data_IF_434704499771
#
_entry.id   IF_434704499771
#
_cell.length_a   1.000
_cell.length_b   1.000
_cell.length_c   1.000
_cell.angle_alpha   90.00
_cell.angle_beta   90.00
_cell.angle_gamma   90.00
#
_symmetry.space_group_name_H-M   'P 1'
#
loop_
_entity.id
_entity.type
_entity.pdbx_description
1 polymer ?
#
# COMPACT_ATOMS: atom_id res chain seq x y z
N UNK A 1 13.01 8.11 14.44
CA UNK A 1 13.40 9.10 13.55
C UNK A 1 14.60 8.98 12.63
N UNK A 2 15.40 8.71 12.92
CA UNK A 2 16.80 8.53 12.38
C UNK A 2 16.52 7.32 11.11
N UNK A 3 15.96 6.02 11.43
CA UNK A 3 15.76 4.91 10.74
C UNK A 3 14.63 5.41 9.66
N UNK A 4 13.05 6.12 9.97
CA UNK A 4 12.87 7.17 9.58
C UNK A 4 13.06 7.66 8.33
N UNK A 5 13.91 9.24 8.48
CA UNK A 5 14.47 9.78 7.63
C UNK A 5 15.83 8.85 6.91
N UNK A 6 16.49 7.87 7.23
CA UNK A 6 16.98 7.22 6.46
C UNK A 6 17.09 6.23 5.51
N UNK A 7 15.74 5.70 5.96
CA UNK A 7 15.28 3.80 5.27
C UNK A 7 13.73 4.29 5.11
N UNK A 8 13.03 4.24 5.97
CA UNK A 8 11.63 3.84 6.02
C UNK A 8 10.88 4.73 5.05
N UNK A 9 11.23 5.81 4.69
CA UNK A 9 10.45 6.96 3.91
C UNK A 9 10.87 6.60 2.26
N UNK A 10 12.30 5.95 1.94
CA UNK A 10 12.53 5.52 0.65
C UNK A 10 11.60 4.21 0.04
N UNK A 11 10.79 3.56 1.05
CA UNK A 11 10.00 2.57 0.80
C UNK A 11 8.19 3.15 0.02
N UNK A 12 7.93 4.18 0.19
CA UNK A 12 6.86 4.55 0.00
C UNK A 12 6.05 5.38 -1.37
N UNK A 13 7.42 5.52 -2.09
CA UNK A 13 7.54 5.86 -3.50
C UNK A 13 8.47 5.85 -4.48
N UNK A 14 8.22 5.98 -5.61
CA UNK A 14 9.31 6.01 -6.54
C UNK A 14 9.80 7.12 -7.36
N UNK A 15 8.48 7.76 -7.59
CA UNK A 15 8.49 9.30 -8.46
C UNK A 15 9.10 10.08 -7.03
N UNK A 16 10.08 10.80 -7.91
CA UNK A 16 11.00 11.69 -6.74
C UNK A 16 10.52 12.57 -6.12
N UNK A 17 9.39 13.58 -6.95
CA UNK A 17 8.53 14.83 -5.99
C UNK A 17 8.02 14.15 -4.99
N UNK A 18 6.88 13.09 -5.35
CA UNK A 18 6.39 12.56 -4.31
C UNK A 18 7.24 11.76 -3.56
N UNK A 19 8.59 11.13 -3.37
CA UNK A 19 9.36 10.90 -2.32
C UNK A 19 10.03 11.82 -1.66
N UNK A 20 9.92 13.30 -2.26
CA UNK A 20 10.33 14.23 -1.22
C UNK A 20 9.38 14.58 -0.59
N UNK A 21 8.38 14.78 -0.57
CA UNK A 21 7.03 15.14 0.00
C UNK A 21 7.35 13.77 1.50
N UNK A 22 7.54 12.34 1.44
CA UNK A 22 7.65 11.70 2.64
C UNK A 22 8.94 12.01 3.42
N UNK A 23 9.90 12.20 2.53
CA UNK A 23 11.30 12.82 3.00
C UNK A 23 11.46 13.77 4.13
N UNK A 24 10.73 14.70 3.70
CA UNK A 24 11.00 16.08 4.43
C UNK A 24 9.58 16.83 4.67
N UNK A 25 8.64 16.77 3.51
CA UNK A 25 7.12 17.47 4.40
C UNK A 25 6.81 16.59 5.59
N UNK A 26 6.60 15.42 5.50
CA UNK A 26 6.23 14.94 6.02
C UNK A 26 6.91 14.91 7.54
N UNK A 27 8.17 14.49 8.08
CA UNK A 27 8.86 14.87 8.97
C UNK A 27 8.95 16.40 9.80
N UNK A 28 8.91 16.99 8.62
CA UNK A 28 8.86 18.91 9.40
C UNK A 28 7.51 18.69 9.90
N UNK A 29 6.14 18.44 9.12
CA UNK A 29 4.72 18.03 9.89
C UNK A 29 4.95 17.58 11.18
N UNK A 30 5.68 16.49 11.29
CA UNK A 30 5.51 15.52 12.11
C UNK A 30 5.92 16.46 13.37
N UNK A 31 6.99 17.16 13.32
CA UNK A 31 7.28 17.79 14.03
C UNK A 31 6.95 18.85 14.70
N UNK A 32 5.65 19.77 14.23
CA UNK A 32 4.42 20.20 14.68
C UNK A 32 3.48 19.58 15.05
N UNK A 33 3.51 18.05 14.97
CA UNK A 33 2.20 17.77 15.38
C UNK A 33 2.67 16.03 16.38
N UNK A 34 2.54 15.83 17.72
CA UNK A 34 3.05 14.84 18.41
C UNK A 34 2.28 13.22 17.54
N UNK A 35 1.10 13.49 17.47
CA UNK A 35 0.19 12.25 16.82
C UNK A 35 0.94 11.62 15.56
N UNK A 36 1.05 12.49 14.52
CA UNK A 36 2.15 12.26 13.30
C UNK A 36 3.16 11.60 13.38
N UNK A 37 3.84 12.40 14.49
CA UNK A 37 5.21 11.96 14.92
C UNK A 37 5.36 10.61 15.38
N UNK A 38 4.02 9.69 16.06
CA UNK A 38 4.03 8.65 16.93
C UNK A 38 3.66 7.84 15.57
N UNK A 39 2.67 7.69 14.82
CA UNK A 39 2.54 7.54 13.58
C UNK A 39 3.90 6.97 12.75
N UNK A 40 5.06 8.40 12.28
CA UNK A 40 6.36 7.92 11.71
C UNK A 40 7.02 6.92 12.50
N UNK A 41 7.10 6.89 13.93
CA UNK A 41 7.50 6.20 14.62
C UNK A 41 7.51 4.86 14.70
N UNK A 42 5.95 5.01 14.30
CA UNK A 42 5.29 2.81 14.16
C UNK A 42 5.43 2.81 13.50
N UNK A 43 5.71 2.93 12.25
CA UNK A 43 5.98 2.89 10.68
C UNK A 43 7.27 2.53 10.37
N UNK A 44 8.09 3.49 10.99
CA UNK A 44 9.85 3.01 10.98
C UNK A 44 10.02 1.98 11.94
N UNK A 45 9.52 1.66 13.29
CA UNK A 45 9.38 0.61 13.95
C UNK A 45 9.29 -0.69 13.22
N UNK A 46 8.13 -0.52 12.92
CA UNK A 46 7.28 -1.62 11.70
C UNK A 46 8.26 -1.75 10.89
N UNK A 47 9.14 -1.54 10.51
CA UNK A 47 10.12 -1.77 8.73
C UNK A 47 11.26 -2.28 9.21
N UNK A 48 11.62 -2.17 10.38
CA UNK A 48 12.76 -2.49 11.60
C UNK A 48 12.42 -3.77 12.06
N UNK A 49 11.18 -4.25 12.37
CA UNK A 49 10.44 -5.32 12.79
C UNK A 49 10.67 -6.23 11.23
N UNK A 50 10.26 -5.68 10.35
CA UNK A 50 10.24 -6.27 9.03
C UNK A 50 11.90 -6.58 8.68
N UNK A 51 12.86 -5.74 8.85
CA UNK A 51 14.45 -5.79 8.51
C UNK A 51 15.29 -6.95 9.38
N UNK A 52 14.39 -7.39 10.69
CA UNK A 52 14.75 -8.01 11.77
C UNK A 52 15.66 -9.31 11.25
N UNK A 53 16.32 -10.04 11.56
CA UNK A 53 16.71 -11.34 11.54
C UNK A 53 17.14 -12.12 12.37
N UNK A 54 16.26 -11.84 13.63
CA UNK A 54 16.03 -12.98 14.94
C UNK A 54 14.31 -12.31 15.26
N UNK A 55 14.03 -13.76 16.02
CA UNK A 55 12.86 -13.37 15.93
C UNK A 55 12.09 -12.51 17.35
N UNK A 56 13.35 -12.62 18.50
CA UNK A 56 13.67 -11.25 19.45
C UNK A 56 13.71 -9.94 18.82
N UNK A 57 14.29 -9.57 18.17
CA UNK A 57 14.12 -8.33 17.91
C UNK A 57 12.86 -7.64 16.76
N UNK A 58 12.13 -8.69 16.08
CA UNK A 58 11.20 -8.50 14.90
C UNK A 58 9.94 -8.31 16.04
N UNK A 59 9.47 -9.30 17.48
CA UNK A 59 8.72 -9.38 18.42
C UNK A 59 9.26 -7.63 18.99
N UNK A 60 10.39 -7.36 19.91
CA UNK A 60 10.25 -6.37 19.97
C UNK A 60 9.54 -5.38 19.14
N UNK A 61 10.63 -4.60 18.26
CA UNK A 61 10.12 -3.85 17.43
C UNK A 61 8.32 -3.64 17.13
N UNK A 62 7.90 -4.48 16.92
CA UNK A 62 6.47 -4.86 16.65
C UNK A 62 5.84 -4.26 17.76
N UNK A 63 6.30 -5.14 18.96
CA UNK A 63 5.45 -3.89 20.62
C UNK A 63 5.89 -2.60 20.64
N UNK A 64 7.22 -2.13 20.40
CA UNK A 64 7.20 -0.48 19.98
C UNK A 64 6.43 0.50 18.65
N UNK A 65 5.90 -0.47 18.01
CA UNK A 65 5.60 -0.49 16.46
C UNK A 65 3.89 -0.02 16.88
N UNK A 66 3.39 -0.94 17.84
CA UNK A 66 1.84 -1.25 18.38
C UNK A 66 2.02 0.09 19.51
N UNK A 67 2.88 0.18 20.24
CA UNK A 67 2.51 1.46 21.00
C UNK A 67 2.58 2.69 20.76
N UNK A 68 3.41 2.54 19.50
CA UNK A 68 3.32 4.20 18.86
C UNK A 68 1.54 4.34 18.54
N UNK A 69 1.96 3.59 17.72
CA UNK A 69 0.08 3.76 17.09
C UNK A 69 -0.78 4.04 17.91
N UNK A 70 -1.04 2.79 18.58
CA UNK A 70 -1.78 3.11 19.84
C UNK A 70 -2.29 4.87 20.68
N UNK A 71 -1.14 5.07 20.81
CA UNK A 71 -1.03 6.42 21.57
C UNK A 71 -1.44 7.27 20.87
N UNK A 72 -1.29 7.73 19.15
CA UNK A 72 -1.46 8.69 17.95
C UNK A 72 -2.91 8.09 17.39
N UNK A 73 -3.38 7.08 17.39
CA UNK A 73 -4.59 6.73 17.19
C UNK A 73 -5.67 7.24 17.45
N UNK A 74 -5.62 7.05 19.12
CA UNK A 74 -7.49 7.73 19.68
C UNK A 74 -6.71 9.34 19.50
N UNK A 75 -5.61 9.91 19.70
CA UNK A 75 -5.48 11.14 19.55
C UNK A 75 -6.32 11.92 17.77
N UNK A 76 -6.05 11.00 17.14
CA UNK A 76 -6.17 10.87 15.66
C UNK A 76 -7.83 11.12 15.45
N UNK A 77 -8.46 10.27 15.86
CA UNK A 77 -9.77 9.70 16.40
C UNK A 77 -10.69 11.34 16.55
N UNK A 78 -10.18 11.97 17.34
CA UNK A 78 -10.50 12.89 18.51
C UNK A 78 -10.39 14.51 17.76
N UNK A 79 -9.62 14.28 16.80
CA UNK A 79 -9.48 15.25 16.11
C UNK A 79 -9.71 15.44 14.62
N UNK A 80 -9.99 14.39 14.02
CA UNK A 80 -10.47 14.27 12.34
C UNK A 80 -12.14 15.37 12.79
N UNK A 81 -13.30 15.20 13.73
CA UNK A 81 -14.02 16.25 13.68
C UNK A 81 -13.82 17.66 13.86
N UNK A 82 -12.85 17.75 14.02
CA UNK A 82 -12.27 19.73 14.26
C UNK A 82 -11.11 19.66 13.41
N UNK A 83 -11.39 19.44 11.51
CA UNK A 83 -10.54 19.68 10.90
C UNK A 83 -10.30 20.99 10.87
N UNK A 84 -9.27 21.57 10.80
CA UNK A 84 -8.52 22.91 10.26
C UNK A 84 -8.02 22.68 8.98
N UNK A 85 -7.66 24.32 8.34
CA UNK A 85 -6.41 24.59 7.57
C UNK A 85 -4.98 24.20 8.40
N UNK A 86 -5.00 24.43 9.29
CA UNK A 86 -3.88 24.24 9.96
C UNK A 86 -3.33 23.02 10.14
N UNK A 87 -4.14 21.87 10.60
CA UNK A 87 -3.80 20.39 11.07
C UNK A 87 -4.65 19.48 9.90
N UNK A 88 -5.02 20.05 8.47
CA UNK A 88 -5.84 19.13 7.37
C UNK A 88 -4.43 18.43 7.32
N UNK A 89 -3.05 19.20 6.64
CA UNK A 89 -2.19 18.26 6.20
C UNK A 89 -1.84 16.81 6.71
N UNK A 90 -1.74 17.44 8.05
CA UNK A 90 -0.84 16.27 9.56
C UNK A 90 -2.50 15.19 9.17
N UNK A 91 -3.70 15.65 9.56
CA UNK A 91 -4.52 14.46 9.41
C UNK A 91 -4.41 13.45 8.49
N UNK A 92 -4.37 14.44 6.80
CA UNK A 92 -4.13 13.24 5.87
C UNK A 92 -2.94 12.13 5.80
N UNK A 93 -1.38 12.85 6.58
CA UNK A 93 -0.41 12.47 6.13
C UNK A 93 -0.74 11.00 7.11
N UNK A 94 -1.08 11.13 8.80
CA UNK A 94 -1.59 10.56 9.70
C UNK A 94 -2.82 9.11 9.31
N UNK A 95 -3.74 9.44 8.34
CA UNK A 95 -4.50 8.71 7.89
C UNK A 95 -3.82 7.62 6.70
N UNK A 96 -2.87 8.52 5.84
CA UNK A 96 -2.44 7.45 4.83
C UNK A 96 -0.93 6.59 5.88
N UNK A 97 -0.32 7.22 6.72
CA UNK A 97 0.20 6.32 7.65
C UNK A 97 -0.18 5.22 8.00
N UNK A 98 -1.38 5.34 8.62
CA UNK A 98 -1.98 4.63 9.40
C UNK A 98 -2.74 3.26 8.20
N UNK A 99 -2.87 3.80 7.06
CA UNK A 99 -3.31 2.55 6.46
C UNK A 99 -2.27 1.55 5.53
N UNK A 100 -0.74 2.36 5.42
CA UNK A 100 0.52 1.81 4.99
C UNK A 100 0.68 0.76 6.44
N UNK A 101 0.68 1.60 7.66
CA UNK A 101 1.04 0.84 8.82
C UNK A 101 0.13 -0.86 8.73
N UNK A 102 -1.24 -0.96 8.71
CA UNK A 102 -2.24 -1.78 8.79
C UNK A 102 -2.07 -2.88 7.69
N UNK A 103 -1.47 -2.47 6.39
CA UNK A 103 -1.24 -2.82 5.25
C UNK A 103 0.32 -3.64 6.00
N UNK A 104 1.29 -3.19 6.20
CA UNK A 104 2.26 -3.86 6.72
C UNK A 104 2.42 -4.57 7.68
N UNK A 105 1.87 -4.49 8.66
CA UNK A 105 1.40 -5.03 9.93
C UNK A 105 1.05 -6.95 9.39
N UNK A 106 -0.19 -6.50 8.78
CA UNK A 106 -0.69 -7.49 8.52
C UNK A 106 0.50 -8.57 7.37
N UNK A 107 0.52 -7.56 6.13
CA UNK A 107 1.86 -8.71 5.45
C UNK A 107 3.22 -9.19 5.75
N UNK A 108 3.62 -8.46 7.30
CA UNK A 108 4.29 -9.17 8.02
C UNK A 108 4.28 -10.29 8.83
N UNK A 109 2.76 -10.22 9.48
CA UNK A 109 2.31 -11.22 10.11
C UNK A 109 1.91 -12.71 9.01
N UNK A 110 1.80 -12.59 7.98
CA UNK A 110 1.33 -13.57 6.86
C UNK A 110 2.76 -14.13 6.54
N UNK A 111 4.09 -13.16 6.25
CA UNK A 111 4.95 -13.83 6.51
C UNK A 111 5.81 -14.71 7.49
N UNK A 112 5.59 -14.17 8.49
CA UNK A 112 6.37 -14.91 9.52
C UNK A 112 5.33 -16.30 9.89
N UNK A 113 4.06 -16.40 9.78
CA UNK A 113 3.50 -17.37 10.06
C UNK A 113 3.96 -18.97 8.78
N UNK A 114 4.55 -18.63 7.80
CA UNK A 114 4.36 -19.54 7.12
C UNK A 114 3.26 -20.38 6.57
N UNK A 115 2.32 -19.80 6.80
CA UNK A 115 0.54 -19.89 6.73
C UNK A 115 0.48 -19.90 5.01
N UNK A 116 -0.47 -19.98 4.70
CA UNK A 116 -1.37 -19.86 3.34
C UNK A 116 -1.43 -18.32 3.34
N UNK A 117 -1.15 -17.54 1.73
CA UNK A 117 -1.68 -16.05 1.92
C UNK A 117 -2.76 -15.58 2.28
N UNK A 118 -4.04 -16.33 2.91
CA UNK A 118 -4.98 -15.72 3.85
C UNK A 118 -4.95 -16.06 5.30
N UNK A 119 -4.10 -16.86 5.75
CA UNK A 119 -4.29 -17.20 6.88
C UNK A 119 -4.22 -15.52 8.24
N UNK A 120 -4.95 -15.90 8.78
CA UNK A 120 -5.44 -14.79 9.87
C UNK A 120 -6.07 -13.36 9.02
N UNK A 121 -6.64 -13.69 7.43
CA UNK A 121 -6.98 -12.41 6.81
C UNK A 121 -8.51 -13.48 6.62
N UNK A 122 -9.57 -12.00 6.62
CA UNK A 122 -10.84 -12.55 6.82
C UNK A 122 -11.68 -11.36 5.53
N UNK A 123 -12.40 -12.11 5.25
CA UNK A 123 -13.12 -10.44 3.95
C UNK A 123 -13.71 -9.42 5.33
N UNK A 124 -14.02 -9.97 5.77
CA UNK A 124 -14.10 -8.41 6.88
C UNK A 124 -13.00 -7.36 7.45
N UNK A 125 -11.54 -7.85 7.60
CA UNK A 125 -10.86 -7.61 7.73
C UNK A 125 -10.24 -6.48 6.39
N UNK A 126 -10.56 -6.78 5.09
CA UNK A 126 -10.11 -6.54 3.85
C UNK A 126 -11.62 -5.66 3.91
N UNK A 127 -12.64 -5.47 4.56
CA UNK A 127 -13.81 -4.66 4.50
C UNK A 127 -13.13 -3.23 5.46
N UNK A 128 -12.86 -3.95 6.55
CA UNK A 128 -12.43 -2.94 7.54
C UNK A 128 -10.97 -1.79 6.51
N UNK A 129 -10.05 -2.35 6.20
CA UNK A 129 -9.51 -2.10 5.70
C UNK A 129 -10.08 -0.96 4.68
N UNK A 130 -10.93 -1.03 3.42
CA UNK A 130 -11.46 -0.32 2.91
C UNK A 130 -12.14 0.76 3.26
N UNK A 131 -13.09 0.68 4.37
CA UNK A 131 -13.56 1.36 4.86
C UNK A 131 -12.29 2.79 5.38
N UNK A 132 -11.21 2.59 5.87
CA UNK A 132 -9.96 2.79 6.73
C UNK A 132 -9.45 3.36 5.50
N UNK A 133 -9.69 3.22 4.42
CA UNK A 133 -8.74 3.94 3.07
C UNK A 133 -10.09 4.97 2.69
N UNK A 134 -11.24 4.56 2.65
CA UNK A 134 -12.74 5.66 2.45
C UNK A 134 -12.49 6.85 3.71
N UNK A 135 -11.94 6.19 4.76
CA UNK A 135 -12.35 7.42 5.86
C UNK A 135 -11.07 8.36 5.40
N UNK A 136 -9.95 8.21 4.37
CA UNK A 136 -8.95 9.60 4.08
C UNK A 136 -10.03 10.28 2.93
N UNK A 137 -10.77 9.55 2.00
CA UNK A 137 -11.40 10.60 1.61
C UNK A 137 -12.47 11.40 1.96
N UNK A 138 -13.12 10.87 2.99
CA UNK A 138 -13.58 11.53 4.13
C UNK A 138 -13.54 12.68 4.67
N UNK A 139 -11.87 12.90 5.09
CA UNK A 139 -11.12 13.79 5.51
C UNK A 139 -10.76 14.96 4.43
N UNK A 140 -10.66 14.22 3.49
CA UNK A 140 -10.69 15.62 1.62
C UNK A 140 -11.70 16.37 1.57
N UNK A 141 -12.95 15.50 1.77
CA UNK A 141 -14.39 15.93 1.18
C UNK A 141 -14.69 17.13 2.65
N UNK A 142 -14.56 16.91 3.66
CA UNK A 142 -14.92 18.16 4.83
C UNK A 142 -14.89 19.28 4.36
N UNK A 143 -15.61 20.05 5.02
CA UNK A 143 -15.74 21.63 4.51
C UNK A 143 -15.79 21.94 3.52
N UNK A 144 -17.03 20.92 3.27
CA UNK A 144 -17.68 21.14 1.46
C UNK A 144 -16.40 21.02 0.20
N UNK A 145 -15.46 20.18 0.49
CA UNK A 145 -14.50 19.74 -0.16
C UNK A 145 -13.23 21.45 0.07
N UNK A 146 -12.99 21.91 0.84
CA UNK A 146 -12.09 22.95 0.92
C UNK A 146 -10.56 22.19 2.26
N UNK A 147 -11.02 21.16 2.34
CA UNK A 147 -10.35 20.49 2.78
C UNK A 147 -9.14 19.99 1.66
N UNK A 148 -9.72 19.35 1.00
CA UNK A 148 -8.93 18.83 -0.28
C UNK A 148 -8.11 20.22 -0.65
N UNK A 149 -8.56 21.54 -1.07
CA UNK A 149 -8.19 22.51 -1.76
C UNK A 149 -6.77 23.02 -0.70
N UNK A 150 -7.05 22.73 0.58
CA UNK A 150 -5.97 23.18 1.87
C UNK A 150 -4.58 22.01 1.43
N UNK A 151 -5.08 21.08 1.68
CA UNK A 151 -3.82 19.95 1.38
C UNK A 151 -3.43 20.36 -0.04
N UNK A 152 -4.23 20.32 -0.71
CA UNK A 152 -3.52 20.14 -2.50
C UNK A 152 -2.89 21.36 -2.89
N UNK A 153 -3.48 22.73 -2.30
CA UNK A 153 -2.22 24.11 -2.76
C UNK A 153 -1.71 24.31 -2.02
N UNK A 154 -1.33 23.40 -0.90
CA UNK A 154 -0.26 23.41 0.10
C UNK A 154 1.02 22.59 -0.07
N UNK A 155 2.13 22.42 0.89
CA UNK A 155 3.32 21.42 0.79
C UNK A 155 3.15 19.56 -0.33
N UNK A 156 1.40 19.51 -0.51
CA UNK A 156 1.24 18.00 -0.74
C UNK A 156 1.01 18.48 -2.07
N UNK A 157 1.39 19.36 -2.83
CA UNK A 157 0.85 19.63 -4.19
C UNK A 157 1.24 18.79 -5.61
N UNK A 158 2.56 17.95 -5.07
CA UNK A 158 2.69 16.91 -6.46
C UNK A 158 2.00 15.32 -6.14
N UNK A 159 1.15 15.45 -4.67
CA UNK A 159 -0.24 14.44 -4.85
C UNK A 159 -1.43 14.97 -5.54
N UNK A 160 -1.38 15.84 -6.13
CA UNK A 160 -2.56 16.50 -7.22
C UNK A 160 -2.28 16.09 -8.43
N UNK A 161 -1.29 16.00 -8.71
CA UNK A 161 -0.88 15.42 -10.00
C UNK A 161 -1.30 14.23 -10.35
N UNK A 162 -1.59 13.18 -9.33
CA UNK A 162 -2.24 12.11 -8.95
C UNK A 162 -3.96 11.77 -9.71
N UNK A 163 -4.28 13.06 -9.32
CA UNK A 163 -5.66 12.98 -9.98
C UNK A 163 -6.06 13.47 -11.77
N UNK A 164 -5.26 13.76 -12.45
CA UNK A 164 -4.50 14.21 -13.36
C UNK A 164 -3.56 13.32 -14.25
N UNK A 165 -4.51 11.76 -14.16
CA UNK A 165 -3.96 10.95 -15.40
C UNK A 165 -4.22 11.15 -16.61
N UNK A 166 -3.24 11.07 -17.26
CA UNK A 166 -3.62 10.90 -18.91
C UNK A 166 -4.25 9.60 -19.42
N UNK A 167 -5.59 10.06 -19.68
CA UNK A 167 -6.48 9.05 -20.23
C UNK A 167 -4.98 8.11 -21.41
N UNK A 168 -5.22 6.99 -21.03
CA UNK A 168 -4.71 5.74 -21.76
C UNK A 168 -5.18 4.44 -21.87
N UNK A 169 -5.25 4.03 -22.85
CA UNK A 169 -6.02 3.09 -23.31
C UNK A 169 -4.98 1.67 -22.91
N UNK A 170 -6.00 0.76 -22.75
CA UNK A 170 -5.82 -0.66 -21.84
C UNK A 170 -5.31 -1.49 -23.07
N UNK A 171 -4.08 -1.84 -23.10
CA UNK A 171 -3.74 -2.93 -24.17
C UNK A 171 -4.71 -3.90 -24.94
N UNK A 172 -5.00 -3.77 -26.13
CA UNK A 172 -5.18 -4.77 -26.98
C UNK A 172 -6.00 -6.01 -26.50
N UNK A 173 -4.43 -6.59 -26.00
CA UNK A 173 -4.59 -7.80 -25.30
C UNK A 173 -5.46 -8.10 -24.38
N UNK A 174 -5.88 -6.87 -23.51
CA UNK A 174 -6.66 -7.07 -22.23
C UNK A 174 -8.25 -6.59 -22.56
N UNK A 175 -8.14 -5.98 -23.52
CA UNK A 175 -9.79 -4.86 -24.20
C UNK A 175 -10.59 -6.38 -23.87
N UNK A 176 -10.22 -7.03 -24.79
CA UNK A 176 -11.23 -8.28 -24.91
C UNK A 176 -11.73 -8.76 -23.78
N UNK A 177 -10.82 -8.97 -22.60
CA UNK A 177 -11.22 -9.78 -21.23
C UNK A 177 -11.85 -8.48 -20.26
N UNK A 178 -11.59 -7.13 -20.31
CA UNK A 178 -12.61 -5.90 -19.84
C UNK A 178 -13.96 -6.24 -20.77
N UNK A 179 -14.17 -6.37 -21.82
CA UNK A 179 -15.26 -6.17 -22.24
C UNK A 179 -16.57 -7.45 -21.76
N UNK A 180 -15.58 -8.62 -21.94
CA UNK A 180 -15.90 -9.90 -21.11
C UNK A 180 -16.77 -9.97 -19.69
N UNK A 181 -16.07 -9.35 -18.88
CA UNK A 181 -16.24 -9.11 -17.73
C UNK A 181 -17.42 -7.97 -17.34
N UNK A 182 -17.52 -6.86 -18.31
CA UNK A 182 -18.93 -6.08 -18.44
C UNK A 182 -19.82 -6.42 -18.94
N UNK A 183 -19.90 -7.55 -20.12
CA UNK A 183 -20.98 -8.15 -20.48
C UNK A 183 -21.43 -8.81 -19.35
N UNK A 184 -20.69 -9.68 -18.71
CA UNK A 184 -20.69 -10.67 -18.01
C UNK A 184 -21.82 -9.79 -16.35
N UNK A 185 -21.15 -8.96 -15.67
CA UNK A 185 -21.66 -8.09 -14.76
C UNK A 185 -22.78 -6.71 -14.82
N UNK A 186 -22.64 -6.57 -16.29
CA UNK A 186 -23.83 -5.15 -16.36
C UNK A 186 -24.57 -5.35 -17.52
N UNK A 187 -24.67 -6.56 -18.58
CA UNK A 187 -25.12 -6.95 -19.45
C UNK A 187 -25.96 -8.09 -19.20
N UNK A 188 -25.74 -8.97 -18.41
CA UNK A 188 -26.45 -10.08 -17.94
C UNK A 188 -27.94 -9.72 -17.41
N UNK A 189 -28.92 -9.86 -17.44
CA UNK A 189 -30.03 -9.54 -16.72
C UNK A 189 -30.50 -10.43 -15.53
N UNK A 190 -29.55 -12.09 -15.60
CA UNK A 190 -29.46 -12.54 -14.62
C UNK A 190 -28.57 -11.97 -13.46
N UNK A 191 -28.03 -10.46 -13.42
CA UNK A 191 -27.12 -10.38 -12.38
C UNK A 191 -28.09 -9.10 -11.74
N UNK A 192 -28.68 -9.39 -10.73
CA UNK A 192 -29.06 -8.49 -9.58
C UNK A 192 -30.36 -7.47 -10.31
N UNK A 193 -30.32 -6.49 -9.85
CA UNK A 193 -31.36 -5.41 -10.41
C UNK A 193 -30.54 -4.06 -11.70
N UNK A 194 -31.54 -3.51 -12.01
CA UNK A 194 -30.46 -2.52 -12.93
C UNK A 194 -30.05 -1.25 -12.24
N UNK A 195 -30.49 -1.10 -10.83
CA UNK A 195 -29.14 0.10 -10.10
C UNK A 195 -28.27 -1.33 -9.59
N UNK A 196 -28.07 -2.12 -9.53
CA UNK A 196 -26.53 -2.94 -9.24
C UNK A 196 -25.83 -3.22 -9.93
N UNK A 197 -26.32 -3.45 -11.36
CA UNK A 197 -25.45 -3.73 -12.62
C UNK A 197 -24.88 -2.29 -13.31
N UNK A 198 -25.88 -1.02 -12.87
CA UNK A 198 -24.82 0.41 -12.67
C UNK A 198 -23.94 0.50 -12.25
N UNK A 199 -24.06 -0.02 -10.49
CA UNK A 199 -23.13 0.48 -9.86
C UNK A 199 -21.69 -0.21 -9.88
N UNK A 200 -22.00 -1.95 -10.62
CA UNK A 200 -20.82 -2.40 -11.01
C UNK A 200 -20.26 -2.16 -12.25
N UNK A 201 -21.15 -1.19 -13.18
CA UNK A 201 -20.45 -0.53 -14.42
C UNK A 201 -19.80 0.38 -14.10
N UNK A 202 -19.93 1.41 -13.16
CA UNK A 202 -19.45 2.26 -13.09
C UNK A 202 -17.92 2.32 -11.63
N UNK A 203 -18.32 1.51 -11.51
CA UNK A 203 -16.48 1.01 -10.43
C UNK A 203 -15.61 0.06 -11.05
N UNK A 204 -16.70 -0.90 -12.14
CA UNK A 204 -15.39 -1.37 -13.13
C UNK A 204 -14.80 -0.33 -14.32
N UNK A 205 -15.44 0.46 -14.63
CA UNK A 205 -14.55 1.84 -15.54
C UNK A 205 -13.73 2.19 -14.63
N UNK A 206 -13.82 2.60 -13.92
CA UNK A 206 -12.84 3.01 -12.88
C UNK A 206 -12.01 2.55 -12.18
N UNK A 207 -11.87 1.19 -12.52
CA UNK A 207 -10.89 0.09 -12.37
C UNK A 207 -10.30 -0.27 -13.59
N UNK A 208 -10.53 0.03 -14.74
CA UNK A 208 -10.26 -0.21 -15.85
C UNK A 208 -9.04 0.85 -16.23
N UNK A 209 -9.76 2.28 -15.92
CA UNK A 209 -9.05 3.48 -16.36
C UNK A 209 -7.40 3.20 -15.35
N UNK A 210 -7.81 3.46 -14.13
CA UNK A 210 -6.92 3.27 -13.30
C UNK A 210 -5.25 1.86 -14.07
N UNK A 211 -6.18 0.74 -14.30
CA UNK A 211 -5.36 -0.48 -14.89
C UNK A 211 -4.67 0.10 -15.96
N UNK A 212 -5.57 0.71 -16.89
CA UNK A 212 -5.13 1.22 -18.00
C UNK A 212 -3.32 2.42 -17.93
N UNK A 213 -3.51 3.07 -16.99
CA UNK A 213 -2.79 4.02 -16.55
C UNK A 213 -1.66 3.73 -16.15
N UNK A 214 -1.51 2.47 -15.15
CA UNK A 214 -0.77 1.48 -15.19
C UNK A 214 -0.32 0.53 -16.23
N UNK A 215 -0.41 0.17 -16.67
CA UNK A 215 -0.28 -1.05 -17.70
C UNK A 215 0.87 -0.09 -18.90
N UNK A 216 0.08 1.02 -19.60
CA UNK A 216 0.49 1.93 -20.72
C UNK A 216 1.94 2.66 -20.39
N UNK A 217 2.51 2.03 -19.55
CA UNK A 217 3.77 2.78 -19.66
C UNK A 217 4.54 2.46 -20.38
N UNK A 218 5.09 3.16 -21.16
CA UNK A 218 6.31 3.00 -21.80
C UNK A 218 7.46 2.52 -21.10
N UNK A 219 8.61 2.14 -21.95
CA UNK A 219 9.72 1.55 -21.25
C UNK A 219 10.83 2.77 -21.41
N UNK A 220 10.34 3.82 -21.93
CA UNK A 220 11.32 5.53 -21.81
C UNK A 220 10.46 6.03 -20.84
N UNK A 221 9.49 5.66 -19.76
CA UNK A 221 8.91 6.58 -18.76
C UNK A 221 9.70 6.20 -17.37
N UNK A 222 10.86 7.07 -17.29
CA UNK A 222 11.82 6.63 -16.50
C UNK A 222 11.41 7.35 -14.90
N UNK A 223 10.70 6.23 -14.51
CA UNK A 223 10.60 6.13 -12.84
C UNK A 223 9.23 7.21 -12.33
N UNK A 224 8.75 7.54 -13.47
CA UNK A 224 7.30 8.31 -13.23
C UNK A 224 6.18 8.51 -12.78
N UNK A 225 6.39 7.06 -12.77
CA UNK A 225 4.94 6.08 -12.29
C UNK A 225 4.08 6.56 -10.72
N UNK A 226 3.35 7.49 -10.57
CA UNK A 226 3.00 7.15 -9.20
C UNK A 226 1.77 5.74 -9.26
N UNK A 227 2.65 4.17 -9.10
CA UNK A 227 2.28 3.26 -8.59
C UNK A 227 1.22 3.05 -7.17
N UNK A 228 1.93 3.79 -6.14
CA UNK A 228 1.42 3.78 -5.11
C UNK A 228 -0.28 4.45 -5.39
N UNK A 229 -0.29 5.98 -4.96
CA UNK A 229 -1.74 6.51 -5.13
C UNK A 229 -2.44 5.71 -6.62
N UNK A 230 -1.84 5.33 -7.94
CA UNK A 230 -2.83 5.16 -8.34
C UNK A 230 -3.67 3.86 -7.61
N UNK A 231 -2.70 2.56 -7.32
CA UNK A 231 -3.70 1.76 -7.04
C UNK A 231 -4.58 1.73 -5.50
N UNK A 232 -3.86 2.85 -4.78
CA UNK A 232 -4.47 2.95 -3.48
C UNK A 232 -5.66 4.04 -3.53
N UNK A 233 -6.00 4.20 -4.59
CA UNK A 233 -7.52 5.54 -4.93
C UNK A 233 -8.68 5.08 -5.26
N UNK A 234 -8.32 3.69 -5.90
CA UNK A 234 -9.62 2.84 -6.44
C UNK A 234 -10.78 2.80 -5.33
N UNK A 235 -10.50 1.91 -4.11
CA UNK A 235 -11.38 1.99 -2.90
C UNK A 235 -12.32 3.47 -2.41
N UNK A 236 -11.46 4.28 -2.39
CA UNK A 236 -11.97 5.95 -2.19
C UNK A 236 -12.32 6.53 -2.55
N UNK A 237 -13.11 6.20 -4.33
CA UNK A 237 -13.49 7.12 -5.39
C UNK A 237 -14.72 5.99 -5.68
N UNK A 238 -14.62 4.91 -5.25
CA UNK A 238 -16.26 4.17 -5.82
C UNK A 238 -17.13 4.13 -4.90
N UNK A 239 -18.40 4.49 -5.65
CA UNK A 239 -19.74 4.37 -5.26
C UNK A 239 -19.85 4.02 -3.65
N UNK A 240 -20.80 4.64 -2.84
CA UNK A 240 -21.20 3.56 -1.89
C UNK A 240 -21.91 2.68 -1.96
N UNK A 241 -22.93 2.72 -2.95
CA UNK A 241 -23.65 1.45 -3.33
C UNK A 241 -22.58 0.72 -3.23
N UNK A 242 -21.76 0.40 -4.27
CA UNK A 242 -20.71 -0.61 -4.97
C UNK A 242 -20.30 -1.07 -3.12
N UNK A 243 -19.99 -0.39 -2.38
CA UNK A 243 -19.44 -0.83 -0.72
C UNK A 243 -20.50 -1.23 -0.39
N UNK A 244 -21.72 -1.11 0.07
CA UNK A 244 -22.94 -1.99 0.87
C UNK A 244 -22.90 -3.12 -0.13
N UNK A 245 -23.28 -3.51 -1.51
CA UNK A 245 -23.44 -4.61 -2.45
C UNK A 245 -22.16 -5.23 -2.00
N UNK A 246 -20.91 -4.60 -1.71
CA UNK A 246 -19.73 -5.58 -0.94
C UNK A 246 -19.98 -6.61 0.69
N UNK A 247 -20.31 -5.74 1.44
CA UNK A 247 -20.69 -5.93 2.79
C UNK A 247 -21.88 -6.87 2.62
N UNK A 248 -22.85 -6.51 1.85
CA UNK A 248 -23.73 -7.52 1.44
C UNK A 248 -23.18 -9.15 0.64
N UNK A 249 -22.05 -9.27 0.24
CA UNK A 249 -21.40 -10.04 -0.43
C UNK A 249 -22.05 -10.73 -1.50
N UNK A 250 -22.66 -9.20 -2.29
CA UNK A 250 -22.99 -10.05 -4.09
C UNK A 250 -21.79 -10.76 -4.24
N UNK A 251 -22.08 -11.02 -5.92
CA UNK A 251 -21.41 -12.05 -6.33
C UNK A 251 -20.51 -11.04 -7.10
N UNK A 252 -21.37 -10.28 -8.21
CA UNK A 252 -20.67 -9.15 -8.91
C UNK A 252 -19.78 -8.13 -8.22
N UNK A 253 -20.31 -7.14 -7.05
CA UNK A 253 -19.24 -6.59 -6.04
C UNK A 253 -17.52 -7.65 -5.56
N UNK A 254 -18.01 -9.38 -5.65
CA UNK A 254 -16.80 -9.86 -4.83
C UNK A 254 -15.81 -10.10 -6.13
N UNK A 255 -16.59 -10.31 -7.47
CA UNK A 255 -15.76 -10.48 -8.55
C UNK A 255 -14.94 -9.19 -9.06
N UNK A 256 -15.34 -7.88 -8.64
CA UNK A 256 -14.97 -6.72 -9.16
C UNK A 256 -13.85 -6.84 -8.05
N UNK A 257 -13.90 -6.73 -6.58
CA UNK A 257 -12.77 -6.95 -5.32
C UNK A 257 -11.90 -7.72 -6.05
N UNK A 258 -11.73 -8.70 -6.41
CA UNK A 258 -11.11 -9.69 -6.86
C UNK A 258 -9.94 -8.96 -7.66
N UNK A 259 -10.93 -8.55 -9.53
CA UNK A 259 -10.35 -7.87 -10.11
C UNK A 259 -9.27 -6.41 -9.57
N UNK A 260 -9.99 -5.81 -8.31
CA UNK A 260 -9.05 -4.75 -7.59
C UNK A 260 -7.98 -5.41 -7.11
N UNK A 261 -7.77 -6.98 -6.57
CA UNK A 261 -6.62 -7.28 -6.26
C UNK A 261 -5.66 -7.52 -7.10
N UNK A 262 -6.08 -7.68 -8.52
CA UNK A 262 -4.62 -7.89 -9.45
C UNK A 262 -4.21 -6.87 -9.61
N UNK A 263 -5.34 -5.74 -9.51
CA UNK A 263 -4.44 -4.23 -9.37
C UNK A 263 -3.58 -3.64 -8.76
N UNK A 264 -3.61 -4.42 -7.09
CA UNK A 264 -2.97 -4.71 -5.67
C UNK A 264 -2.15 -5.38 -6.39
N UNK A 265 -1.54 -6.13 -6.81
CA UNK A 265 -0.29 -6.91 -6.78
C UNK A 265 0.99 -6.06 -7.55
N UNK A 266 1.04 -5.15 -8.40
CA UNK A 266 1.42 -3.93 -8.74
C UNK A 266 2.15 -3.21 -7.67
N UNK A 267 1.80 -3.86 -6.24
CA UNK A 267 2.58 -3.42 -5.21
C UNK A 267 3.02 -4.51 -4.17
N UNK A 268 3.17 -5.43 -4.85
CA UNK A 268 3.76 -6.60 -4.24
C UNK A 268 5.35 -6.90 -4.05
N UNK A 269 6.25 -5.34 -4.84
CA UNK A 269 7.49 -4.95 -4.91
C UNK A 269 7.49 -4.09 -3.08
N UNK A 270 6.58 -3.43 -2.21
CA UNK A 270 6.38 -2.81 -1.44
C UNK A 270 6.38 -4.01 -0.41
N UNK A 271 7.25 -4.25 0.92
CA UNK A 271 7.43 -4.65 1.85
C UNK A 271 6.00 -4.67 2.46
N UNK A 272 5.25 -3.67 2.70
CA UNK A 272 4.25 -2.66 3.43
C UNK A 272 3.01 -4.09 2.78
N UNK A 273 2.49 -3.99 1.26
CA UNK A 273 1.85 -4.34 0.46
C UNK A 273 1.84 -5.48 0.02
N UNK A 274 2.87 -6.24 0.25
CA UNK A 274 3.06 -7.92 0.08
C UNK A 274 2.04 -8.83 0.22
N UNK A 275 1.85 -9.35 -0.95
CA UNK A 275 0.67 -10.40 -0.46
C UNK A 275 -0.49 -10.02 -0.21
N UNK A 276 -1.10 -8.87 -0.08
CA UNK A 276 -3.04 -7.92 -0.16
C UNK A 276 -3.62 -8.39 -1.38
N UNK A 277 -2.80 -8.20 -2.39
CA UNK A 277 -3.45 -8.90 -4.06
C UNK A 277 -3.94 -9.79 -3.91
N UNK A 278 -2.83 -10.94 -3.57
CA UNK A 278 -3.59 -12.62 -3.81
C UNK A 278 -3.98 -12.55 -2.18
N UNK A 279 -4.15 -11.53 -0.96
CA UNK A 279 -5.22 -12.47 -0.19
C UNK A 279 -6.70 -11.96 -0.75
N UNK A 280 -7.14 -10.73 -1.45
CA UNK A 280 -7.95 -9.90 -1.84
C UNK A 280 -8.60 -11.08 -3.04
N UNK A 281 -7.66 -11.26 -3.67
CA UNK A 281 -8.13 -12.77 -5.16
C UNK A 281 -8.98 -14.07 -4.11
N UNK A 282 -8.09 -14.11 -3.43
CA UNK A 282 -8.30 -15.42 -2.87
C UNK A 282 -9.18 -15.52 -1.94
N UNK A 283 -9.48 -14.30 -0.87
CA UNK A 283 -10.91 -14.31 0.02
C UNK A 283 -12.21 -13.88 -1.06
N UNK A 284 -12.14 -13.31 -1.93
CA UNK A 284 -13.22 -13.02 -2.58
C UNK A 284 -12.99 -14.53 -3.52
N UNK A 285 -12.71 -14.96 -3.96
CA UNK A 285 -12.70 -16.21 -4.72
C UNK A 285 -13.37 -17.54 -4.06
N UNK A 286 -13.04 -17.06 -2.54
CA UNK A 286 -13.83 -18.57 -1.73
C UNK A 286 -15.25 -17.83 -1.30
N UNK A 287 -15.36 -16.19 -1.17
CA UNK A 287 -16.51 -16.06 -0.94
C UNK A 287 -17.81 -15.97 -1.84
N UNK A 288 -16.95 -16.37 -2.90
CA UNK A 288 -18.07 -16.56 -4.38
C UNK A 288 -18.61 -17.88 -4.42
N UNK A 289 -19.99 -18.05 -4.84
CA UNK A 289 -20.52 -19.33 -5.30
C UNK A 289 -19.96 -19.59 -6.36
N UNK A 290 -20.39 -21.03 -6.67
CA UNK A 290 -18.94 -21.92 -7.52
C UNK A 290 -19.32 -21.33 -9.13
N UNK A 291 -20.50 -21.41 -9.61
CA UNK A 291 -21.32 -20.93 -10.72
C UNK A 291 -20.28 -19.31 -11.21
N UNK A 292 -20.52 -18.48 -10.22
CA UNK A 292 -19.54 -17.37 -10.37
C UNK A 292 -17.53 -17.16 -10.52
N UNK A 293 -17.37 -18.31 -9.89
CA UNK A 293 -15.65 -18.58 -9.60
C UNK A 293 -15.14 -18.49 -11.49
N UNK A 294 -16.10 -19.04 -12.18
CA UNK A 294 -15.65 -18.68 -14.01
C UNK A 294 -15.64 -17.13 -14.14
N UNK A 295 -16.25 -16.22 -13.71
CA UNK A 295 -16.10 -14.69 -13.98
C UNK A 295 -14.92 -14.31 -13.32
N UNK A 296 -14.54 -14.86 -12.03
CA UNK A 296 -13.33 -14.82 -11.50
C UNK A 296 -11.99 -15.10 -12.27
N UNK A 297 -12.44 -16.09 -13.38
CA UNK A 297 -10.94 -16.54 -13.67
C UNK A 297 -10.76 -15.80 -15.07
N UNK A 298 -9.53 -15.14 -14.51
CA UNK A 298 -8.11 -15.11 -15.20
C UNK A 298 -7.32 -16.20 -14.35
N UNK A 299 -6.82 -17.07 -15.51
CA UNK A 299 -5.84 -17.75 -14.60
C UNK A 299 -4.68 -17.07 -14.41
N UNK A 300 -4.50 -16.84 -12.90
CA UNK A 300 -2.94 -16.45 -12.52
C UNK A 300 -1.41 -16.59 -13.73
N UNK A 301 -1.72 -17.44 -14.61
CA UNK A 301 -0.92 -17.55 -15.54
C UNK A 301 -0.98 -16.50 -16.47
N UNK A 302 -2.28 -15.71 -17.04
CA UNK A 302 -2.37 -14.61 -17.61
C UNK A 302 -1.51 -13.55 -17.26
N UNK A 303 -2.49 -13.18 -15.89
CA UNK A 303 -1.62 -11.90 -15.14
C UNK A 303 -0.30 -12.39 -15.08
N UNK A 304 0.31 -13.54 -14.55
CA UNK A 304 1.97 -13.94 -14.10
C UNK A 304 2.90 -13.59 -15.41
N UNK A 305 2.19 -13.88 -16.95
CA UNK A 305 2.90 -13.73 -18.08
C UNK A 305 3.02 -12.30 -18.33
N UNK A 306 1.82 -11.62 -18.31
CA UNK A 306 1.17 -10.03 -18.46
C UNK A 306 2.33 -9.37 -17.81
N UNK A 307 2.68 -9.76 -16.32
CA UNK A 307 3.59 -8.84 -15.31
C UNK A 307 4.88 -8.93 -16.34
N UNK A 308 5.18 -10.49 -15.86
CA UNK A 308 6.70 -10.92 -16.57
C UNK A 308 7.18 -10.26 -18.14
N UNK A 309 5.90 -10.10 -19.02
CA UNK A 309 6.00 -9.43 -20.09
C UNK A 309 6.61 -7.93 -20.25
N UNK A 310 5.82 -7.34 -18.98
CA UNK A 310 6.10 -5.50 -18.79
C UNK A 310 7.43 -5.66 -17.57
N UNK A 311 7.81 -6.71 -16.63
CA UNK A 311 9.16 -6.25 -16.29
C UNK A 311 10.45 -6.90 -17.17
N UNK A 312 10.22 -7.55 -17.85
CA UNK A 312 11.21 -8.37 -18.94
C UNK A 312 11.86 -7.51 -20.15
N UNK A 313 11.51 -6.62 -20.12
CA UNK A 313 11.71 -5.42 -20.88
C UNK A 313 12.41 -4.57 -20.41
N UNK A 314 12.90 -4.09 -18.97
CA UNK A 314 13.71 -3.58 -18.14
C UNK A 314 15.17 -4.07 -18.31
N UNK A 315 16.35 -3.15 -17.86
CA UNK A 315 17.26 -3.34 -18.11
C UNK A 315 17.39 -4.28 -16.35
N UNK A 316 18.26 -5.74 -16.31
CA UNK A 316 18.89 -5.91 -15.46
C UNK A 316 20.01 -5.21 -14.60
N UNK A 317 19.58 -4.58 -14.07
CA UNK A 317 20.24 -4.10 -12.87
C UNK A 317 19.87 -4.38 -11.42
N UNK A 318 20.55 -5.72 -11.19
CA UNK A 318 20.77 -6.24 -9.75
C UNK A 318 21.06 -5.26 -8.40
N UNK A 319 19.83 -5.50 -8.35
CA UNK A 319 19.33 -5.14 -6.64
C UNK A 319 20.95 -6.14 -6.08
N UNK A 320 21.97 -5.99 -5.77
CA UNK A 320 23.12 -6.07 -4.75
C UNK A 320 22.53 -6.58 -3.66
N UNK A 321 22.47 -7.64 -2.61
CA UNK A 321 21.98 -8.19 -1.69
C UNK A 321 22.70 -7.04 -0.66
N UNK A 322 22.33 -6.10 0.58
CA UNK A 322 22.87 -5.52 1.61
C UNK A 322 23.06 -6.47 2.43
N UNK A 323 24.69 -7.11 2.19
CA UNK A 323 25.59 -8.08 3.04
C UNK A 323 25.30 -7.56 4.43
N UNK A 324 25.26 -8.22 5.54
CA UNK A 324 25.06 -7.94 6.75
C UNK A 324 27.08 -7.37 7.07
N UNK A 325 26.91 -6.73 8.19
CA UNK A 325 28.25 -6.01 8.39
C UNK A 325 29.07 -7.28 9.46
N UNK A 326 30.52 -7.48 8.80
CA UNK A 326 31.12 -8.64 9.40
C UNK A 326 31.28 -8.57 10.83
N UNK A 327 30.87 -9.51 11.60
CA UNK A 327 31.71 -10.18 12.90
C UNK A 327 32.85 -9.34 13.61
N UNK A 328 33.17 -8.46 14.58
CA UNK A 328 34.08 -8.48 14.93
C UNK A 328 35.11 -9.62 15.43
N UNK A 329 36.41 -9.57 14.86
CA UNK A 329 37.15 -10.76 15.12
C UNK A 329 37.28 -10.49 16.74
N UNK A 330 37.59 -11.71 17.34
CA UNK A 330 37.84 -11.99 18.60
C UNK A 330 39.25 -11.61 19.46
N UNK A 331 39.18 -11.14 20.49
CA UNK A 331 40.65 -10.53 20.83
C UNK A 331 41.60 -11.57 21.17
N UNK A 332 42.30 -12.41 20.60
CA UNK A 332 43.38 -12.88 21.37
C UNK A 332 44.60 -12.35 21.60
N UNK A 333 44.62 -12.85 22.53
CA UNK A 333 45.59 -12.34 23.61
C UNK A 333 47.22 -12.72 22.87
N UNK A 334 47.88 -11.36 22.85
CA UNK A 334 49.51 -12.21 22.01
C UNK A 334 50.08 -11.55 23.36
N UNK A 335 50.71 -12.40 24.07
CA UNK A 335 52.23 -12.51 24.85
C UNK A 335 53.36 -11.72 24.16
N UNK A 336 53.43 -10.82 24.85
CA UNK A 336 54.93 -9.89 24.59
C UNK A 336 55.88 -9.99 26.10
N UNK A 337 57.06 -11.10 26.12
CA UNK A 337 57.85 -11.66 26.62
C UNK A 337 58.86 -9.82 26.33
N UNK A 338 59.19 -9.99 27.51
CA UNK A 338 60.22 -8.96 28.03
C UNK A 338 61.64 -8.66 27.18
N UNK A 339 62.29 -7.44 27.19
CA UNK A 339 63.36 -7.45 26.65
C UNK A 339 63.98 -5.83 27.60
N UNK A 340 65.27 -6.69 28.34
CA UNK A 340 65.52 -5.68 29.42
C UNK A 340 66.70 -5.24 28.82
N UNK A 341 67.04 -4.19 29.35
CA UNK A 341 68.19 -2.83 28.68
C UNK A 341 68.11 -1.48 29.63
N UNK A 342 68.18 -1.71 31.13
CA UNK A 342 69.50 -0.42 31.02
C UNK A 342 69.24 0.88 31.29
N UNK A 343 68.81 1.46 32.50
CA UNK A 343 69.62 2.80 32.59
C UNK A 343 70.08 2.78 33.88
N UNK A 344 71.14 3.90 34.23
CA UNK A 344 71.86 3.77 35.60
C UNK A 344 70.88 4.89 36.26
N UNK A 345 70.99 4.38 37.46
CA UNK A 345 71.94 5.32 38.46
C UNK A 345 72.56 4.66 39.83
#
# INVERSE_FOLDING_TARGET
MHHYTAHTCQTFARRSDVLEIYKEVAPMTAFSDPPLLCSLLALAALHRAYLSATAEDQERYLAISTSYQNNAIQVFRERVPKITRDNACSLFFFASFLSVYIMGSESMGRTCLSTSPTAGASLESILDWLHLLRGISSILRQENGAVFEWVTEGKLQPLTQLTNYQKRDVPPEQEEDWSKLQDALVHDEGVGEEDERQVYGEALMILKEHTACLLGGSEVDDGQEETVGLTMTWPTIVSEGYVEYLEMRRPGALVILGRYGMLLKKLDEYWWAKGWGDALIQLSGRALPEDWRQRLSITDEVWDIQMSLAHSAGPTEAQTPVTAPPTAPEHHSISVAGASSSAAT
#
